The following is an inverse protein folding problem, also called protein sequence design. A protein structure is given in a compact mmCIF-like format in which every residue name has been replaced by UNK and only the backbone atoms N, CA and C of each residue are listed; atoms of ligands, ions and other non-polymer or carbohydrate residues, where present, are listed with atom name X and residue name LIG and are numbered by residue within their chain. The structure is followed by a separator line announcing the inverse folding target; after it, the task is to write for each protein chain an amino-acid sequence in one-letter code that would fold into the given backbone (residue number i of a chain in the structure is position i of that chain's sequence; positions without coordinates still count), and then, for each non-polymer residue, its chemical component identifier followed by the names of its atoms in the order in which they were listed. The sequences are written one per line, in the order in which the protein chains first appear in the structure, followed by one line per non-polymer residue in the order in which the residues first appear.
data_IF_125092958288
#
_entry.id   IF_125092958288
#
_cell.length_a   1.000
_cell.length_b   1.000
_cell.length_c   1.000
_cell.angle_alpha   90.00
_cell.angle_beta   90.00
_cell.angle_gamma   90.00
#
_symmetry.space_group_name_H-M   'P 1'
#
loop_
_entity.id
_entity.type
_entity.pdbx_description
1 polymer ?
#
# COMPACT_ATOMS: atom_id res chain seq x y z
N UNK A 1 3.85 -24.45 -8.20
CA UNK A 1 5.08 -24.95 -7.26
C UNK A 1 5.56 -23.80 -6.26
N UNK A 2 6.17 -23.47 -5.16
CA UNK A 2 7.29 -22.59 -5.03
C UNK A 2 8.99 -23.25 -5.18
N UNK A 3 10.00 -21.99 -6.05
CA UNK A 3 10.81 -22.26 -6.53
C UNK A 3 11.80 -22.35 -5.10
N UNK A 4 12.73 -23.78 -5.35
CA UNK A 4 14.14 -23.99 -4.13
C UNK A 4 15.31 -22.82 -4.58
N UNK A 5 15.85 -22.55 -5.39
CA UNK A 5 17.18 -21.78 -6.04
C UNK A 5 16.28 -20.73 -7.14
N UNK A 6 17.21 -19.99 -7.25
CA UNK A 6 17.14 -18.57 -8.27
C UNK A 6 17.87 -19.28 -9.89
N UNK A 7 18.41 -20.45 -9.83
CA UNK A 7 18.44 -20.98 -11.31
C UNK A 7 17.48 -22.01 -11.25
N UNK A 8 16.59 -22.75 -10.69
CA UNK A 8 15.75 -23.42 -10.74
C UNK A 8 14.78 -21.91 -11.19
N UNK A 9 14.42 -21.11 -10.62
CA UNK A 9 13.40 -20.11 -11.23
C UNK A 9 13.96 -19.18 -12.50
N UNK A 10 15.04 -18.96 -12.99
CA UNK A 10 15.73 -18.37 -14.12
C UNK A 10 14.96 -19.51 -15.37
N UNK A 11 15.13 -20.96 -15.32
CA UNK A 11 15.18 -21.97 -16.39
C UNK A 11 13.76 -21.87 -16.45
N UNK A 12 12.59 -21.83 -15.62
CA UNK A 12 11.10 -21.83 -15.53
C UNK A 12 10.61 -20.68 -16.22
N UNK A 13 11.26 -19.93 -15.91
CA UNK A 13 10.68 -18.82 -16.83
C UNK A 13 11.23 -18.29 -17.87
N UNK A 14 12.26 -18.42 -18.16
CA UNK A 14 12.60 -18.16 -19.99
C UNK A 14 12.14 -18.61 -21.36
N UNK A 15 10.78 -19.35 -21.26
CA UNK A 15 10.02 -19.40 -22.59
C UNK A 15 8.60 -18.33 -21.97
N UNK A 16 8.67 -18.06 -21.42
CA UNK A 16 7.66 -16.50 -20.52
C UNK A 16 8.02 -15.21 -20.44
N UNK A 17 9.29 -15.20 -20.04
CA UNK A 17 9.92 -13.75 -19.39
C UNK A 17 11.23 -13.85 -20.05
N UNK A 18 11.53 -12.52 -20.63
CA UNK A 18 13.13 -12.67 -20.76
C UNK A 18 13.29 -11.46 -20.25
N UNK A 19 14.55 -11.97 -19.20
CA UNK A 19 15.59 -10.84 -18.54
C UNK A 19 16.81 -10.53 -19.54
N UNK A 20 16.45 -9.06 -19.83
CA UNK A 20 17.86 -8.27 -20.56
C UNK A 20 17.83 -6.70 -20.19
N UNK A 21 19.01 -6.13 -20.01
CA UNK A 21 19.87 -4.84 -19.82
C UNK A 21 19.17 -4.88 -18.11
N UNK A 22 18.97 -5.70 -16.75
CA UNK A 22 18.28 -5.09 -16.09
C UNK A 22 16.65 -4.99 -15.56
N UNK A 23 16.36 -5.18 -17.02
CA UNK A 23 14.33 -5.28 -16.84
C UNK A 23 14.52 -6.55 -17.42
N UNK A 24 12.63 -6.65 -17.31
CA UNK A 24 11.82 -8.27 -17.59
C UNK A 24 11.28 -7.64 -19.11
N UNK A 25 11.02 -8.44 -19.72
CA UNK A 25 9.89 -8.74 -20.82
C UNK A 25 9.15 -9.83 -20.79
N UNK A 26 7.48 -9.55 -21.35
CA UNK A 26 6.71 -10.36 -21.46
C UNK A 26 7.12 -11.10 -22.57
N UNK A 27 6.87 -12.10 -22.85
CA UNK A 27 7.38 -13.09 -24.64
C UNK A 27 5.58 -13.97 -24.82
N UNK A 28 5.37 -14.51 -23.34
CA UNK A 28 4.27 -14.97 -23.22
C UNK A 28 3.24 -14.66 -21.83
N UNK A 29 2.02 -13.62 -22.16
CA UNK A 29 1.75 -12.90 -21.70
C UNK A 29 0.25 -14.35 -20.94
N UNK A 30 0.24 -14.97 -21.73
CA UNK A 30 -0.89 -16.41 -21.58
C UNK A 30 -0.51 -17.01 -20.74
N UNK A 31 0.72 -17.59 -21.22
CA UNK A 31 1.52 -18.77 -19.98
C UNK A 31 1.94 -17.53 -18.52
N UNK A 32 2.57 -16.55 -18.61
CA UNK A 32 2.37 -16.05 -17.66
C UNK A 32 1.02 -15.89 -16.78
N UNK A 33 -0.01 -15.11 -17.28
CA UNK A 33 -1.21 -15.25 -16.62
C UNK A 33 -1.82 -16.97 -16.03
N UNK A 34 -1.62 -17.84 -17.12
CA UNK A 34 -2.40 -18.90 -16.65
C UNK A 34 -2.00 -19.72 -15.22
N UNK A 35 -0.53 -20.01 -15.22
CA UNK A 35 0.44 -20.76 -14.64
C UNK A 35 1.86 -19.84 -14.01
N UNK A 36 2.59 -19.20 -14.69
CA UNK A 36 3.74 -18.90 -14.20
C UNK A 36 3.14 -17.83 -12.83
N UNK A 37 2.35 -16.84 -13.00
CA UNK A 37 2.31 -16.08 -11.70
C UNK A 37 2.20 -16.60 -10.78
N UNK A 38 1.20 -17.69 -10.80
CA UNK A 38 1.26 -18.10 -9.37
C UNK A 38 2.32 -18.68 -8.92
N UNK A 39 3.17 -20.00 -9.52
CA UNK A 39 4.42 -20.00 -8.80
C UNK A 39 5.34 -19.14 -8.51
N UNK A 40 5.35 -17.60 -9.58
CA UNK A 40 6.30 -16.74 -9.08
C UNK A 40 5.73 -16.21 -7.39
N UNK A 41 4.33 -15.93 -7.34
CA UNK A 41 3.76 -15.31 -6.30
C UNK A 41 3.88 -15.94 -5.39
N UNK A 42 3.94 -17.32 -4.85
CA UNK A 42 3.76 -18.58 -4.10
C UNK A 42 5.64 -18.56 -3.40
N UNK A 43 6.10 -18.59 -4.22
CA UNK A 43 7.68 -18.21 -4.50
C UNK A 43 8.33 -17.31 -3.28
N UNK A 44 7.60 -15.74 -3.96
CA UNK A 44 7.89 -14.63 -2.98
C UNK A 44 7.34 -14.27 -1.96
N UNK A 45 6.35 -15.14 -1.73
CA UNK A 45 5.38 -15.83 0.00
C UNK A 45 6.33 -16.55 0.93
N UNK A 46 6.47 -17.93 0.17
CA UNK A 46 6.91 -18.53 1.03
C UNK A 46 8.08 -19.34 0.66
N UNK A 47 8.70 -19.06 -0.10
CA UNK A 47 9.91 -19.81 -0.09
C UNK A 47 10.55 -19.16 0.99
N UNK A 48 11.86 -20.73 1.22
CA UNK A 48 12.91 -20.49 2.64
C UNK A 48 14.16 -19.77 1.97
N UNK A 49 13.85 -19.54 0.76
CA UNK A 49 15.37 -18.75 0.22
C UNK A 49 14.48 -17.54 -0.40
N UNK A 50 15.48 -16.06 0.87
CA UNK A 50 15.80 -15.11 0.34
C UNK A 50 15.55 -14.50 -0.44
N UNK A 51 17.03 -15.36 -1.43
CA UNK A 51 16.99 -14.24 -3.06
C UNK A 51 16.07 -14.74 -3.56
N UNK A 52 15.27 -16.00 -3.54
CA UNK A 52 14.24 -16.48 -4.74
C UNK A 52 12.66 -15.74 -4.36
N UNK A 53 12.64 -15.33 -2.68
CA UNK A 53 11.44 -14.47 -2.31
C UNK A 53 11.92 -13.07 -3.73
N UNK A 54 13.05 -12.30 -3.14
CA UNK A 54 13.12 -10.87 -3.67
C UNK A 54 13.49 -11.24 -5.57
N UNK A 55 13.59 -12.11 -6.13
CA UNK A 55 13.86 -12.26 -7.02
C UNK A 55 12.37 -12.34 -7.83
N UNK A 56 11.95 -13.42 -7.23
CA UNK A 56 10.29 -13.29 -7.76
C UNK A 56 9.45 -12.00 -8.03
N UNK A 57 9.74 -11.40 -6.65
CA UNK A 57 8.88 -10.18 -6.53
C UNK A 57 9.33 -8.84 -7.19
N UNK A 58 10.80 -9.03 -7.47
CA UNK A 58 11.13 -7.93 -8.56
C UNK A 58 10.67 -8.71 -10.17
N UNK A 59 10.75 -10.05 -10.29
CA UNK A 59 9.69 -10.66 -11.80
C UNK A 59 8.69 -9.76 -11.99
N UNK A 60 7.52 -9.96 -10.68
CA UNK A 60 6.29 -10.28 -10.90
C UNK A 60 6.52 -8.28 -10.91
N UNK A 61 6.87 -7.74 -10.54
CA UNK A 61 7.20 -6.28 -10.38
C UNK A 61 7.33 -5.84 -11.54
N UNK A 62 8.25 -6.07 -12.20
CA UNK A 62 8.79 -5.61 -13.35
C UNK A 62 7.64 -5.88 -15.13
N UNK A 63 7.67 -7.45 -14.40
CA UNK A 63 6.51 -7.82 -15.69
C UNK A 63 5.03 -7.17 -15.29
N UNK A 64 4.42 -6.98 -14.41
CA UNK A 64 3.64 -5.89 -14.22
C UNK A 64 3.63 -4.66 -15.01
N UNK A 65 5.08 -3.88 -14.44
CA UNK A 65 5.09 -2.75 -15.21
C UNK A 65 5.12 -2.81 -16.97
N UNK A 66 5.15 -4.20 -17.53
CA UNK A 66 5.67 -3.89 -18.78
C UNK A 66 4.22 -4.59 -19.26
N UNK A 67 2.82 -4.85 -18.70
CA UNK A 67 1.81 -5.14 -18.91
C UNK A 67 1.45 -3.66 -17.77
N UNK A 68 1.69 -2.62 -17.85
CA UNK A 68 0.86 -1.51 -17.69
C UNK A 68 0.23 -1.48 -15.93
N UNK A 69 0.81 -2.53 -15.27
CA UNK A 69 0.13 -2.47 -13.90
C UNK A 69 1.17 -1.64 -12.76
N UNK A 70 1.34 -0.51 -12.82
CA UNK A 70 2.29 0.32 -11.80
C UNK A 70 1.35 1.00 -10.47
N UNK A 71 1.88 0.81 -9.32
CA UNK A 71 1.65 1.63 -8.15
C UNK A 71 1.55 3.09 -8.45
N UNK A 72 0.67 3.49 -8.28
CA UNK A 72 0.32 5.26 -8.31
C UNK A 72 -0.41 5.49 -6.90
N UNK A 73 -0.02 7.27 -7.04
CA UNK A 73 -1.05 8.05 -6.23
C UNK A 73 -2.35 8.30 -6.62
N UNK A 74 -3.26 8.37 -5.59
CA UNK A 74 -4.70 8.80 -6.01
C UNK A 74 -4.62 10.15 -5.89
N UNK A 75 -3.72 10.90 -5.51
CA UNK A 75 -3.38 12.89 -5.43
C UNK A 75 -4.14 13.39 -6.16
N UNK A 76 -3.72 12.87 -7.54
CA UNK A 76 -4.43 14.13 -8.46
C UNK A 76 -5.57 13.54 -8.84
N UNK A 77 -6.50 13.01 -8.50
CA UNK A 77 -7.89 12.50 -8.92
C UNK A 77 -8.41 12.88 -7.33
N UNK A 78 -7.67 13.02 -6.02
CA UNK A 78 -8.25 13.72 -5.04
C UNK A 78 -8.20 15.24 -4.94
N UNK A 79 -7.62 15.59 -5.35
CA UNK A 79 -7.22 16.86 -6.21
C UNK A 79 -8.11 17.69 -7.23
N UNK A 80 -8.55 17.08 -8.25
CA UNK A 80 -9.46 17.31 -9.11
C UNK A 80 -11.38 17.03 -8.58
N UNK A 81 -11.18 16.27 -7.48
CA UNK A 81 -12.84 15.89 -7.07
C UNK A 81 -12.81 17.31 -5.99
N UNK A 82 -11.91 17.41 -4.94
CA UNK A 82 -11.84 18.58 -3.96
C UNK A 82 -12.04 19.66 -4.89
N UNK A 83 -11.40 20.22 -5.87
CA UNK A 83 -11.63 21.48 -6.64
C UNK A 83 -13.30 21.18 -7.86
N UNK A 84 -13.92 20.37 -7.45
CA UNK A 84 -15.05 19.63 -8.31
C UNK A 84 -15.14 19.85 -10.08
N UNK A 85 -13.66 19.25 -10.38
CA UNK A 85 -13.23 19.15 -11.87
C UNK A 85 -13.96 17.52 -11.99
N UNK A 86 -13.70 16.85 -10.97
CA UNK A 86 -14.46 15.65 -11.09
C UNK A 86 -15.31 15.31 -9.93
N UNK A 87 -16.59 14.46 -9.93
CA UNK A 87 -17.79 14.24 -8.66
C UNK A 87 -18.49 13.23 -9.76
N UNK A 88 -19.46 12.42 -8.09
CA UNK A 88 -20.11 11.72 -8.68
C UNK A 88 -20.10 10.43 -8.48
N UNK A 89 -19.37 10.02 -7.93
CA UNK A 89 -18.81 9.11 -7.33
C UNK A 89 -17.55 9.11 -6.26
N UNK A 90 -17.60 8.01 -5.52
CA UNK A 90 -16.91 7.71 -4.38
C UNK A 90 -15.51 6.46 -4.81
N UNK A 91 -14.33 6.32 -4.08
CA UNK A 91 -13.60 5.10 -4.44
C UNK A 91 -13.50 4.22 -3.11
N UNK A 92 -13.32 3.07 -3.51
CA UNK A 92 -13.51 2.30 -2.07
C UNK A 92 -12.51 2.14 -2.19
N UNK A 93 -11.85 1.99 -0.97
CA UNK A 93 -10.97 1.52 -0.16
C UNK A 93 -11.18 0.10 0.44
N UNK A 94 -10.02 -0.78 0.59
CA UNK A 94 -10.50 -2.38 0.70
C UNK A 94 -9.20 -2.97 1.65
N UNK A 95 -9.47 -3.19 2.79
CA UNK A 95 -8.38 -3.47 3.22
C UNK A 95 -8.54 -4.96 3.11
N UNK A 96 -7.27 -6.14 3.09
CA UNK A 96 -6.87 -7.27 2.55
C UNK A 96 -6.14 -7.95 3.36
N UNK A 97 -6.76 -8.61 4.38
CA UNK A 97 -5.34 -9.50 5.01
C UNK A 97 -5.93 -11.12 4.81
N UNK A 98 -4.93 -11.77 5.48
CA UNK A 98 -4.87 -13.33 5.17
C UNK A 98 -4.77 -14.19 3.77
N UNK A 99 -5.82 -14.11 3.14
CA UNK A 99 -6.23 -15.10 1.69
C UNK A 99 -5.87 -13.37 0.85
N UNK A 100 -4.89 -12.78 0.58
CA UNK A 100 -4.78 -11.78 0.10
C UNK A 100 -4.88 -11.91 -1.62
N UNK A 101 -3.83 -12.62 -1.77
CA UNK A 101 -3.46 -12.39 -3.39
C UNK A 101 -4.83 -13.13 -3.80
N UNK A 102 -5.87 -14.41 -3.72
CA UNK A 102 -7.17 -14.70 -3.83
C UNK A 102 -8.60 -13.55 -3.90
N UNK A 103 -8.13 -12.83 -2.51
CA UNK A 103 -9.26 -11.76 -2.62
C UNK A 103 -8.80 -10.72 -3.33
N UNK A 104 -7.31 -10.22 -3.99
CA UNK A 104 -7.78 -9.04 -4.83
C UNK A 104 -7.60 -9.20 -5.93
N UNK A 105 -7.61 -10.57 -6.42
CA UNK A 105 -8.19 -11.24 -8.05
C UNK A 105 -9.93 -11.25 -8.19
N UNK A 106 -10.25 -11.67 -6.84
CA UNK A 106 -12.05 -11.53 -7.19
C UNK A 106 -12.06 -10.13 -7.34
N UNK A 107 -11.44 -9.18 -6.59
CA UNK A 107 -11.77 -7.58 -6.20
C UNK A 107 -11.61 -7.14 -7.74
N UNK A 108 -9.90 -7.25 -8.87
CA UNK A 108 -10.04 -7.31 -9.97
C UNK A 108 -10.91 -7.62 -10.93
N UNK A 109 -11.57 -9.17 -10.76
CA UNK A 109 -12.51 -9.56 -11.98
C UNK A 109 -13.88 -8.62 -11.63
N UNK A 110 -13.96 -8.12 -10.51
CA UNK A 110 -14.99 -7.59 -10.31
C UNK A 110 -15.24 -6.31 -10.83
N UNK A 111 -13.47 -5.58 -10.62
CA UNK A 111 -13.37 -4.07 -11.72
C UNK A 111 -13.65 -4.22 -12.94
N UNK A 112 -12.92 -5.07 -13.44
CA UNK A 112 -12.69 -5.59 -14.88
C UNK A 112 -14.53 -5.96 -15.43
N UNK A 113 -15.19 -6.18 -15.08
CA UNK A 113 -16.46 -6.90 -15.43
C UNK A 113 -17.29 -5.91 -15.10
N UNK A 114 -17.26 -5.35 -14.19
CA UNK A 114 -18.20 -3.96 -13.64
C UNK A 114 -17.49 -2.15 -14.34
N UNK A 115 -16.80 -2.61 -15.21
CA UNK A 115 -15.53 -1.35 -15.49
C UNK A 115 -15.81 -0.03 -14.68
N UNK A 116 -15.65 -0.36 -13.28
CA UNK A 116 -15.45 0.27 -11.92
C UNK A 116 -13.64 1.06 -12.39
N UNK A 117 -14.13 1.55 -11.95
CA UNK A 117 -12.64 3.12 -11.99
C UNK A 117 -11.71 2.79 -11.13
N UNK A 118 -10.94 3.50 -10.12
CA UNK A 118 -9.92 3.52 -9.14
C UNK A 118 -10.65 3.05 -7.92
N UNK A 119 -9.81 1.83 -7.52
CA UNK A 119 -9.99 1.19 -6.44
C UNK A 119 -8.73 0.77 -5.29
N UNK A 120 -8.73 1.33 -4.28
CA UNK A 120 -8.29 1.31 -3.36
C UNK A 120 -7.36 0.29 -2.45
N UNK A 121 -6.53 -0.48 -2.16
CA UNK A 121 -6.07 -1.87 -1.24
C UNK A 121 -5.24 -1.33 -0.38
N UNK A 122 -5.72 -1.47 0.79
CA UNK A 122 -5.15 -1.32 2.37
C UNK A 122 -5.13 -2.65 3.09
N UNK A 123 -3.66 -1.95 4.00
CA UNK A 123 -3.32 -2.66 4.77
C UNK A 123 -3.40 -2.06 6.30
N UNK A 124 -3.66 -2.01 7.19
CA UNK A 124 -3.24 -1.22 8.41
C UNK A 124 -2.36 -1.73 9.50
N UNK A 125 -1.21 -0.84 10.11
CA UNK A 125 -0.46 -1.50 10.72
C UNK A 125 -0.31 -2.29 11.97
N UNK A 126 -1.90 -2.61 12.63
CA UNK A 126 -1.78 -3.41 13.02
C UNK A 126 -2.16 -4.75 12.31
N UNK A 127 -2.57 -5.04 11.20
CA UNK A 127 -2.93 -6.19 10.80
C UNK A 127 -1.14 -6.89 9.67
N UNK A 128 -0.21 -5.51 9.25
CA UNK A 128 1.14 -5.90 8.54
C UNK A 128 1.45 -6.96 10.23
N UNK A 129 1.34 -6.54 11.09
CA UNK A 129 1.76 -7.01 12.51
C UNK A 129 1.26 -8.66 13.09
N UNK A 130 -0.16 -8.68 13.06
CA UNK A 130 -0.77 -9.87 13.08
C UNK A 130 -0.66 -10.72 12.40
N UNK A 131 -0.67 -10.12 10.99
CA UNK A 131 -0.39 -11.21 9.42
C UNK A 131 1.19 -11.34 9.15
N UNK A 132 1.99 -11.07 10.01
CA UNK A 132 3.36 -10.67 9.42
C UNK A 132 3.67 -10.70 7.66
N UNK A 133 3.00 -9.46 7.20
CA UNK A 133 2.45 -9.28 5.54
C UNK A 133 3.58 -8.22 5.96
N UNK A 134 4.28 -8.32 5.12
CA UNK A 134 4.97 -6.60 4.97
C UNK A 134 4.45 -5.97 4.11
N UNK A 135 4.61 -4.60 3.59
CA UNK A 135 4.28 -4.07 2.52
C UNK A 135 5.23 -4.55 1.25
N UNK A 136 6.13 -4.71 1.28
CA UNK A 136 6.92 -5.10 0.08
C UNK A 136 6.12 -6.66 -0.41
N UNK A 137 5.13 -7.42 0.55
CA UNK A 137 4.92 -8.70 0.54
C UNK A 137 3.45 -8.70 -0.53
N UNK A 138 2.96 -7.28 0.28
CA UNK A 138 1.46 -7.06 -0.28
C UNK A 138 1.53 -6.08 -1.25
N UNK A 139 2.32 -5.61 -1.51
CA UNK A 139 2.67 -5.20 -2.70
C UNK A 139 2.55 -6.15 -4.05
N UNK A 140 3.69 -7.61 -3.65
CA UNK A 140 3.73 -8.34 -4.55
C UNK A 140 2.66 -9.34 -4.82
N UNK A 141 2.04 -9.40 -3.92
CA UNK A 141 0.66 -10.29 -4.05
C UNK A 141 -0.84 -9.49 -4.58
N UNK A 142 -0.82 -8.02 -4.62
CA UNK A 142 -1.81 -7.51 -4.99
C UNK A 142 -1.65 -7.21 -6.47
N UNK A 143 -0.12 -6.71 -6.95
CA UNK A 143 0.46 -6.67 -8.00
C UNK A 143 0.54 -8.25 -9.22
N UNK A 144 0.91 -9.33 -8.60
CA UNK A 144 0.30 -10.85 -8.67
C UNK A 144 -0.99 -10.80 -8.94
N UNK A 145 -1.80 -10.72 -8.37
CA UNK A 145 -3.11 -10.59 -8.89
C UNK A 145 -3.79 -9.81 -10.04
N UNK A 146 -3.35 -8.61 -10.04
CA UNK A 146 -3.05 -8.13 -10.83
C UNK A 146 -3.31 -8.56 -12.47
N UNK A 147 -1.93 -8.99 -12.30
CA UNK A 147 -1.54 -10.31 -13.94
C UNK A 147 -2.45 -11.12 -13.67
N UNK A 148 -2.73 -11.70 -12.94
CA UNK A 148 -3.11 -13.12 -12.95
C UNK A 148 -4.89 -12.98 -13.93
N UNK A 149 -5.28 -11.83 -13.32
CA UNK A 149 -6.70 -11.45 -13.94
C UNK A 149 -6.90 -10.47 -14.96
N UNK A 150 -5.74 -10.60 -15.54
CA UNK A 150 -5.42 -8.94 -16.87
C UNK A 150 -5.74 -7.69 -16.41
N UNK A 151 -5.92 -7.41 -15.35
CA UNK A 151 -6.03 -5.99 -14.96
C UNK A 151 -5.35 -5.17 -15.79
N UNK A 152 -5.28 -4.08 -16.43
CA UNK A 152 -4.42 -3.14 -16.61
C UNK A 152 -5.12 -1.41 -16.46
N UNK A 153 -3.96 -0.74 -15.71
CA UNK A 153 -3.91 0.27 -15.13
C UNK A 153 -3.37 0.52 -13.65
N UNK A 154 -3.62 1.66 -12.90
CA UNK A 154 -2.79 2.12 -11.76
C UNK A 154 -3.25 1.18 -10.70
N UNK A 155 -2.60 0.78 -9.63
CA UNK A 155 -2.77 0.00 -8.47
C UNK A 155 -2.57 1.14 -7.23
N UNK A 156 -3.58 1.42 -6.61
CA UNK A 156 -3.43 2.08 -5.43
C UNK A 156 -3.47 1.47 -4.29
N UNK A 157 -2.56 1.39 -3.55
CA UNK A 157 -1.74 0.81 -2.30
C UNK A 157 -2.17 2.38 -1.23
N UNK A 158 -2.47 1.28 -0.15
CA UNK A 158 -2.83 2.49 1.19
C UNK A 158 -2.07 2.36 2.01
N UNK A 159 -1.55 2.73 2.77
CA UNK A 159 -1.39 2.43 4.58
C UNK A 159 -1.95 2.99 5.01
N UNK A 160 -3.21 1.92 6.23
CA UNK A 160 -4.06 3.05 6.46
C UNK A 160 -4.08 2.53 7.71
N UNK A 161 -5.26 3.51 8.66
CA UNK A 161 -4.26 4.13 9.50
C UNK A 161 -3.04 3.86 9.88
N UNK A 162 -2.01 4.08 10.09
CA UNK A 162 -0.84 4.14 10.54
C UNK A 162 -0.56 4.79 11.92
N UNK A 163 -1.63 4.38 12.77
CA UNK A 163 -1.41 4.36 13.83
C UNK A 163 -0.69 5.04 15.06
N UNK A 164 -0.76 5.85 15.77
CA UNK A 164 0.11 6.09 17.03
C UNK A 164 0.02 5.59 18.27
N UNK A 165 0.64 4.42 18.89
CA UNK A 165 0.20 3.50 20.07
C UNK A 165 0.36 4.36 21.16
N UNK A 166 -0.75 5.31 21.66
CA UNK A 166 -0.90 5.83 22.75
C UNK A 166 -0.05 5.59 24.09
N UNK A 167 -0.02 4.40 24.21
CA UNK A 167 0.26 3.65 25.52
C UNK A 167 1.93 3.46 25.37
N UNK A 168 2.16 3.34 24.22
CA UNK A 168 4.17 2.96 23.81
C UNK A 168 4.10 4.85 23.34
N UNK A 169 3.49 5.20 22.88
CA UNK A 169 3.78 6.87 22.89
C UNK A 169 4.04 7.97 24.16
N UNK A 170 3.42 7.64 25.31
CA UNK A 170 3.33 8.12 26.66
C UNK A 170 4.46 7.49 27.32
N UNK A 171 5.08 5.90 27.13
CA UNK A 171 5.93 5.59 27.73
C UNK A 171 7.34 6.05 27.13
N UNK A 172 7.32 5.89 25.55
CA UNK A 172 8.46 6.79 24.78
C UNK A 172 8.20 7.20 23.34
N UNK A 173 7.92 8.42 23.70
CA UNK A 173 7.20 9.28 22.26
C UNK A 173 8.75 8.71 21.20
N UNK A 174 9.42 9.35 21.56
CA UNK A 174 10.60 8.98 20.61
C UNK A 174 10.65 7.67 19.67
N UNK A 175 11.03 6.59 20.35
CA UNK A 175 10.63 4.71 20.00
C UNK A 175 9.22 5.14 19.12
N UNK A 176 8.19 5.48 19.57
CA UNK A 176 7.05 4.96 18.49
C UNK A 176 6.82 5.86 17.34
N UNK A 177 7.42 7.61 17.59
CA UNK A 177 7.48 8.02 16.51
C UNK A 177 8.56 7.61 15.18
N UNK A 178 9.54 7.29 15.55
CA UNK A 178 10.60 6.55 14.56
C UNK A 178 10.26 4.96 14.17
N UNK A 179 8.70 4.15 14.89
CA UNK A 179 8.72 2.89 14.45
C UNK A 179 7.48 3.34 13.55
N UNK A 180 6.61 4.99 13.69
CA UNK A 180 6.13 5.00 12.48
C UNK A 180 7.18 5.35 11.03
N UNK A 181 7.53 6.17 11.36
CA UNK A 181 8.97 6.71 9.74
C UNK A 181 9.40 5.33 9.74
N UNK A 182 9.61 4.54 10.38
CA UNK A 182 10.58 3.23 10.04
C UNK A 182 9.10 2.69 8.69
N UNK A 183 7.99 2.46 8.92
CA UNK A 183 6.75 1.39 8.48
C UNK A 183 6.34 2.35 7.01
N UNK A 184 6.29 4.16 7.67
CA UNK A 184 6.00 5.04 6.41
C UNK A 184 6.72 4.70 5.31
N UNK A 185 8.35 4.66 5.42
CA UNK A 185 9.49 4.55 4.56
C UNK A 185 9.27 3.38 3.90
N UNK A 186 9.02 2.24 4.57
CA UNK A 186 9.22 0.77 4.19
C UNK A 186 7.63 0.63 2.87
N UNK A 187 6.71 1.47 3.40
CA UNK A 187 5.72 1.19 2.55
C UNK A 187 5.63 1.93 1.57
N UNK A 188 6.60 3.11 1.63
CA UNK A 188 6.81 4.44 0.15
C UNK A 188 7.67 3.30 -0.93
N UNK A 189 9.17 2.35 -0.13
CA UNK A 189 9.87 1.90 -1.06
C UNK A 189 8.86 0.66 -1.81
N UNK A 190 7.90 0.23 -0.78
CA UNK A 190 7.11 -0.74 -1.49
C UNK A 190 5.85 -0.55 -2.67
N UNK A 191 5.79 1.07 -2.73
CA UNK A 191 5.02 1.43 -3.88
C UNK A 191 3.68 2.02 -2.80
N UNK A 192 3.53 2.23 -2.05
CA UNK A 192 2.39 2.78 -1.38
C UNK A 192 2.21 4.48 -1.01
N UNK A 193 1.72 4.92 -2.19
CA UNK A 193 1.69 6.21 -2.65
C UNK A 193 -0.11 6.82 -1.84
N UNK A 194 -0.36 6.55 -1.06
CA UNK A 194 -1.42 6.58 -0.50
C UNK A 194 -1.03 6.11 1.05
N UNK A 195 -1.48 7.01 2.29
CA UNK A 195 -0.87 7.28 3.68
C UNK A 195 -1.98 7.46 4.25
N UNK A 196 -2.37 6.81 5.65
CA UNK A 196 -3.28 8.09 6.51
C UNK A 196 -2.70 7.69 7.70
N UNK A 197 -2.34 8.23 8.19
CA UNK A 197 -2.20 8.98 9.22
C UNK A 197 -2.59 9.10 9.87
N UNK A 198 -3.09 8.39 11.46
CA UNK A 198 -3.62 8.35 12.72
C UNK A 198 -2.48 8.94 14.06
N UNK A 199 -2.83 9.64 14.07
CA UNK A 199 -2.10 10.41 15.69
C UNK A 199 -3.25 10.73 16.52
N UNK A 200 -4.48 10.91 16.30
CA UNK A 200 -5.79 10.89 17.16
C UNK A 200 -5.93 10.40 18.44
N UNK A 201 -5.13 9.59 18.81
CA UNK A 201 -5.25 8.45 19.79
C UNK A 201 -3.94 8.97 20.75
N UNK A 202 -3.24 10.40 20.55
CA UNK A 202 -2.46 11.51 21.08
C UNK A 202 -3.61 12.40 21.46
N UNK A 203 -5.12 12.46 21.12
CA UNK A 203 -5.65 13.21 22.09
C UNK A 203 -5.81 14.01 23.24
N UNK A 204 -5.74 14.83 23.87
CA UNK A 204 -5.64 14.98 25.85
C UNK A 204 -6.79 15.88 25.85
N UNK A 205 -8.01 15.30 25.90
CA UNK A 205 -8.80 15.97 26.26
C UNK A 205 -9.35 16.80 27.74
N UNK A 206 -8.21 16.60 28.38
CA UNK A 206 -8.18 17.34 29.27
C UNK A 206 -7.79 18.65 29.47
N UNK A 207 -7.11 19.01 28.63
CA UNK A 207 -6.64 20.68 27.72
C UNK A 207 -7.64 21.27 27.80
N UNK A 208 -7.38 22.70 28.06
CA UNK A 208 -8.20 23.46 28.40
C UNK A 208 -8.92 24.26 26.82
N UNK A 209 -8.21 24.17 25.87
CA UNK A 209 -8.23 24.51 24.81
C UNK A 209 -8.92 23.63 23.45
N UNK A 210 -9.74 23.47 22.86
CA UNK A 210 -9.16 22.17 21.51
C UNK A 210 -8.13 22.29 20.47
N UNK A 211 -7.52 23.55 20.63
CA UNK A 211 -6.44 23.58 19.62
C UNK A 211 -5.06 23.01 20.74
N UNK A 212 -4.95 22.82 22.01
CA UNK A 212 -4.17 21.90 23.03
C UNK A 212 -4.36 20.74 23.13
N UNK A 213 -5.88 20.56 22.69
CA UNK A 213 -6.42 19.17 23.28
C UNK A 213 -5.70 18.56 21.87
N UNK A 214 -5.79 19.20 20.93
CA UNK A 214 -5.17 18.49 18.97
C UNK A 214 -3.64 18.31 19.09
N UNK A 215 -3.37 19.40 19.91
CA UNK A 215 -1.81 19.53 19.71
C UNK A 215 -1.06 18.21 19.16
N UNK A 216 -0.79 17.54 20.11
CA UNK A 216 0.06 16.16 19.49
C UNK A 216 -0.47 15.59 18.23
N UNK A 217 -1.83 15.39 18.02
CA UNK A 217 -2.28 14.97 16.44
C UNK A 217 -1.65 15.76 15.25
N UNK A 218 -2.10 17.17 15.63
CA UNK A 218 -1.74 17.88 14.43
C UNK A 218 0.25 18.10 14.06
N UNK A 219 0.63 18.18 15.31
CA UNK A 219 2.32 18.44 15.24
C UNK A 219 2.63 16.84 14.53
N UNK A 220 2.44 15.89 15.07
CA UNK A 220 2.93 14.66 14.73
C UNK A 220 2.27 14.10 13.08
N UNK A 221 1.38 14.48 13.05
CA UNK A 221 1.07 14.32 11.26
C UNK A 221 1.40 15.47 10.50
N UNK A 222 1.92 17.01 10.89
CA UNK A 222 2.54 17.77 10.43
C UNK A 222 3.87 17.19 9.97
N UNK A 223 4.59 16.51 10.77
CA UNK A 223 6.04 16.15 11.19
C UNK A 223 5.88 14.85 9.93
N UNK A 224 5.22 13.97 10.26
CA UNK A 224 5.54 12.43 9.63
C UNK A 224 4.89 12.98 7.86
N UNK A 225 4.01 14.09 7.19
CA UNK A 225 3.80 14.92 6.25
C UNK A 225 4.54 15.55 5.73
N UNK A 226 5.98 16.03 6.34
CA UNK A 226 6.77 16.70 6.07
C UNK A 226 8.34 15.62 5.31
N UNK A 227 8.36 14.69 6.36
CA UNK A 227 8.93 13.40 6.29
C UNK A 227 8.48 12.63 4.89
N UNK A 228 7.17 12.28 4.61
CA UNK A 228 6.67 11.92 3.64
C UNK A 228 7.45 12.55 2.18
N UNK A 229 7.23 14.36 2.34
CA UNK A 229 7.64 14.88 1.70
C UNK A 229 9.08 14.93 0.93
N UNK A 230 9.84 14.78 2.07
CA UNK A 230 11.30 14.07 2.19
C UNK A 230 12.10 12.97 0.99
N UNK A 231 11.00 11.65 1.05
CA UNK A 231 11.15 10.75 0.26
C UNK A 231 10.29 9.91 0.29
N UNK A 232 9.60 10.87 -0.81
CA UNK A 232 8.59 10.50 -1.98
C UNK A 232 9.22 10.47 -3.29
N UNK A 233 9.03 9.37 -4.01
CA UNK A 233 9.78 9.22 -5.39
C UNK A 233 9.38 10.55 -6.25
N UNK A 234 10.75 10.72 -7.18
CA UNK A 234 10.58 11.70 -8.00
C UNK A 234 9.56 11.52 -8.90
N UNK A 235 8.27 12.62 -9.36
CA UNK A 235 7.18 12.54 -10.19
C UNK A 235 6.31 11.79 -9.59
N UNK A 236 6.04 11.72 -8.06
CA UNK A 236 4.88 11.00 -7.29
C UNK A 236 4.87 12.00 -6.32
N UNK A 237 3.78 12.41 -6.25
CA UNK A 237 3.56 13.05 -5.15
C UNK A 237 2.18 12.14 -4.43
N UNK A 238 2.68 11.67 -3.10
CA UNK A 238 2.34 11.01 -1.93
C UNK A 238 1.13 11.65 -1.25
N UNK A 239 0.13 10.69 -1.75
CA UNK A 239 -1.68 11.05 -0.66
C UNK A 239 -1.38 10.64 0.64
N UNK A 240 -1.90 11.97 1.39
CA UNK A 240 -1.62 12.39 2.74
C UNK A 240 -2.77 12.18 2.78
N UNK A 241 -3.25 11.13 4.28
CA UNK A 241 -4.78 11.10 5.31
C UNK A 241 -4.20 11.50 6.34
N UNK A 242 -4.88 12.38 7.30
CA UNK A 242 -4.71 12.74 8.42
C UNK A 242 -5.83 12.38 9.35
N UNK A 243 -5.75 11.77 10.44
CA UNK A 243 -7.71 11.28 11.05
C UNK A 243 -7.37 12.10 12.17
N UNK A 244 -9.17 12.51 12.48
CA UNK A 244 -9.53 13.30 13.37
C UNK A 244 -10.55 13.05 14.03
N UNK A 245 -11.07 13.10 15.31
CA UNK A 245 -11.64 12.24 16.35
C UNK A 245 -11.71 11.07 17.51
N UNK A 246 -12.60 10.94 17.70
CA UNK A 246 -11.95 9.43 18.65
C UNK A 246 -13.69 8.56 18.03
N UNK A 247 -12.96 6.89 17.58
CA UNK A 247 -13.61 6.03 16.85
C UNK A 247 -14.75 5.78 18.24
N UNK A 248 -16.22 6.16 18.09
CA UNK A 248 -17.17 5.24 18.64
C UNK A 248 -17.73 6.22 19.76
N UNK A 249 -17.74 6.95 20.02
CA UNK A 249 -17.44 8.38 21.07
C UNK A 249 -18.54 9.40 21.04
N UNK A 250 -18.25 10.03 19.94
CA UNK A 250 -18.76 11.40 19.63
C UNK A 250 -18.41 11.90 18.29
N UNK A 251 -19.44 12.30 17.41
CA UNK A 251 -19.26 13.22 16.10
C UNK A 251 -18.22 14.27 16.10
N UNK A 252 -17.23 14.32 15.39
CA UNK A 252 -16.05 15.01 15.14
C UNK A 252 -17.20 16.65 14.84
N UNK A 253 -16.29 17.98 15.69
CA UNK A 253 -16.44 18.99 15.33
C UNK A 253 -16.05 19.68 14.26
N UNK A 254 -16.53 21.01 13.67
CA UNK A 254 -15.78 21.83 13.18
C UNK A 254 -14.92 22.56 13.59
N UNK A 255 -15.30 22.82 14.69
CA UNK A 255 -13.62 23.43 16.04
C UNK A 255 -12.44 22.44 15.74
N UNK A 256 -12.36 21.03 15.96
CA UNK A 256 -11.64 20.34 15.91
C UNK A 256 -11.06 19.94 14.56
N UNK A 257 -11.79 20.10 13.71
CA UNK A 257 -11.26 20.22 12.06
C UNK A 257 -9.76 21.50 11.90
N UNK A 258 -10.62 22.53 12.51
CA UNK A 258 -9.74 23.60 12.35
C UNK A 258 -8.87 23.94 12.90
N UNK A 259 -8.68 22.88 14.42
CA UNK A 259 -7.67 23.47 15.77
C UNK A 259 -6.32 23.10 14.98
#
# INVERSE_FOLDING_TARGET
MIYETTDQLKQNIADVLKIDGGDVFVSDEKSLRDTLIDDLVYSAVFSADSEVKSFARWLIRRAAARLGCMAASIQPLYEAMGSGAVSGFTVPAINLHGITYHSAQAIFRSTIKGNVGPVIFEIARSEIRYTNQPPSEYTTVITAAAIKTGYRGPLFLQGDHFQINAKKYAADPDTEIQAIRSIISEAIEAGFYNIDIDASTVVDLSRPTIREQQEGNFSITADMTAMIRQIEPEGVTVSIGGEIGEIGNKNTTVDEFTA
#
